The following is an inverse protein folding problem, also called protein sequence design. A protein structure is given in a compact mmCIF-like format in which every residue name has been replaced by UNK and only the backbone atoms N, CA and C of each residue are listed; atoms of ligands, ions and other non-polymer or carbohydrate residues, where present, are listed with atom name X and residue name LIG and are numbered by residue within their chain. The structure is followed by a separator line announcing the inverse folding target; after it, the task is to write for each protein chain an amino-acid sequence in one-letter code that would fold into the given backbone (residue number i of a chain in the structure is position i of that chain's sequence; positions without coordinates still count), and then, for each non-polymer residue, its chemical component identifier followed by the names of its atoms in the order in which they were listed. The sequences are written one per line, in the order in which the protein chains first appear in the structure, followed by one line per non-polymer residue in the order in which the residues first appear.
data_IF_724878386876
#
_entry.id   IF_724878386876
#
_cell.length_a   1.000
_cell.length_b   1.000
_cell.length_c   1.000
_cell.angle_alpha   90.00
_cell.angle_beta   90.00
_cell.angle_gamma   90.00
#
_symmetry.space_group_name_H-M   'P 1'
#
loop_
_entity.id
_entity.type
_entity.pdbx_description
1 polymer ?
#
# COMPACT_ATOMS: atom_id res chain seq x y z
N UNK A 1 -32.57 13.51 10.71
CA UNK A 1 -31.81 12.31 11.15
C UNK A 1 -31.26 11.84 9.99
N UNK A 2 -30.03 11.70 9.05
CA UNK A 2 -29.93 10.90 8.35
C UNK A 2 -29.24 9.55 8.76
N UNK A 3 -30.38 8.71 8.35
CA UNK A 3 -29.98 7.21 8.67
C UNK A 3 -28.27 6.79 7.81
N UNK A 4 -27.42 6.25 8.78
CA UNK A 4 -26.59 5.56 7.44
C UNK A 4 -27.10 4.76 6.92
N UNK A 5 -26.50 5.17 5.56
CA UNK A 5 -26.98 4.02 4.41
C UNK A 5 -25.33 3.00 4.71
N UNK A 6 -24.87 3.18 5.41
CA UNK A 6 -23.77 1.67 5.84
C UNK A 6 -24.23 1.47 7.06
N UNK A 7 -24.29 -0.29 6.51
CA UNK A 7 -24.69 -0.96 7.59
C UNK A 7 -23.17 -2.15 7.94
N UNK A 8 -23.34 -2.96 8.72
CA UNK A 8 -22.69 -4.32 8.57
C UNK A 8 -22.81 -5.46 7.25
N UNK A 9 -24.19 -5.06 6.70
CA UNK A 9 -24.90 -6.15 5.72
C UNK A 9 -24.19 -5.90 4.44
N UNK A 10 -23.91 -4.36 4.80
CA UNK A 10 -23.35 -4.04 3.12
C UNK A 10 -22.33 -5.38 2.46
N UNK A 11 -22.16 -4.50 1.20
CA UNK A 11 -21.11 -5.60 0.70
C UNK A 11 -20.32 -5.38 -0.30
N UNK A 12 -19.30 -5.93 0.39
CA UNK A 12 -17.58 -5.22 0.11
C UNK A 12 -16.38 -5.98 -1.43
N UNK A 13 -16.56 -5.75 -2.37
CA UNK A 13 -15.36 -6.19 -3.10
C UNK A 13 -14.17 -6.10 -3.05
N UNK A 14 -13.04 -6.60 -2.87
CA UNK A 14 -12.02 -6.31 -2.17
C UNK A 14 -11.14 -6.95 -3.62
N UNK A 15 -10.15 -5.94 -3.95
CA UNK A 15 -9.04 -6.79 -5.06
C UNK A 15 -8.29 -6.56 -4.25
N UNK A 16 -7.08 -7.51 -4.52
CA UNK A 16 -5.63 -7.71 -4.20
C UNK A 16 -5.98 -8.56 -2.62
N UNK A 17 -6.74 -9.11 -2.49
CA UNK A 17 -6.95 -9.88 -1.12
C UNK A 17 -5.97 -10.71 -0.56
N UNK A 18 -5.07 -11.13 -1.41
CA UNK A 18 -3.15 -11.77 -1.06
C UNK A 18 -2.34 -11.15 -0.61
N UNK A 19 -2.50 -10.01 -1.20
CA UNK A 19 -1.43 -9.00 -0.78
C UNK A 19 -1.07 -8.80 0.61
N UNK A 20 0.32 -7.71 0.94
CA UNK A 20 0.20 -7.72 1.88
C UNK A 20 -0.88 -7.32 3.16
N UNK A 21 -0.95 -5.74 2.55
CA UNK A 21 -2.07 -5.02 3.28
C UNK A 21 -3.44 -5.52 3.17
N UNK A 22 -4.13 -6.53 1.70
CA UNK A 22 -4.95 -6.80 1.35
C UNK A 22 -5.77 -8.04 2.46
N UNK A 23 -4.94 -9.23 2.73
CA UNK A 23 -4.69 -10.26 4.36
C UNK A 23 -5.56 -9.40 5.44
N UNK A 24 -4.94 -8.50 5.62
CA UNK A 24 -5.06 -7.58 7.31
C UNK A 24 -6.58 -6.87 6.51
N UNK A 25 -7.22 -6.32 5.73
CA UNK A 25 -8.58 -5.63 5.42
C UNK A 25 -9.48 -6.81 5.23
N UNK A 26 -9.11 -7.81 4.84
CA UNK A 26 -9.82 -9.24 4.41
C UNK A 26 -10.48 -10.07 5.64
N UNK A 27 -9.67 -9.95 6.58
CA UNK A 27 -9.38 -10.55 8.02
C UNK A 27 -10.92 -9.36 9.08
N UNK A 28 -9.92 -7.86 8.50
CA UNK A 28 -10.70 -7.12 9.70
C UNK A 28 -12.46 -6.86 8.97
N UNK A 29 -12.37 -6.71 7.40
CA UNK A 29 -13.70 -6.50 7.01
C UNK A 29 -14.92 -7.74 7.67
N UNK A 30 -14.24 -9.14 7.77
CA UNK A 30 -14.81 -10.39 7.77
C UNK A 30 -14.81 -10.10 9.53
N UNK A 31 -13.94 -10.11 10.97
CA UNK A 31 -14.38 -9.50 11.78
C UNK A 31 -15.36 -8.32 12.12
N UNK A 32 -15.64 -7.45 11.32
CA UNK A 32 -17.12 -6.17 11.47
C UNK A 32 -18.35 -6.65 10.95
N UNK A 33 -18.42 -8.17 10.31
CA UNK A 33 -19.45 -8.63 9.89
C UNK A 33 -20.12 -8.17 8.40
N UNK A 34 -18.73 -7.59 7.35
CA UNK A 34 -19.00 -7.54 6.32
C UNK A 34 -19.25 -8.38 5.64
N UNK A 35 -20.09 -8.57 4.30
CA UNK A 35 -20.22 -9.54 3.31
C UNK A 35 -18.73 -9.47 2.37
N UNK A 36 -18.11 -9.94 2.37
CA UNK A 36 -16.98 -9.83 1.65
C UNK A 36 -16.92 -10.40 0.33
N UNK A 37 -16.80 -10.21 -0.75
CA UNK A 37 -16.29 -10.66 -1.68
C UNK A 37 -14.81 -10.32 -2.11
N UNK A 38 -13.53 -11.39 -1.92
CA UNK A 38 -12.10 -11.44 -2.20
C UNK A 38 -12.11 -11.74 -3.71
N UNK A 39 -11.61 -10.75 -4.36
CA UNK A 39 -10.98 -11.29 -5.85
C UNK A 39 -9.46 -11.33 -5.76
N UNK A 40 -9.37 -12.30 -6.64
CA UNK A 40 -7.88 -13.22 -6.23
C UNK A 40 -7.92 -13.94 -7.64
N UNK A 41 -6.69 -13.74 -7.85
CA UNK A 41 -5.81 -14.70 -9.24
C UNK A 41 -5.69 -16.23 -8.84
N UNK A 42 -5.46 -16.56 -7.58
CA UNK A 42 -5.43 -17.70 -7.58
C UNK A 42 -6.13 -17.94 -5.59
N UNK A 43 -7.10 -18.83 -6.29
CA UNK A 43 -8.05 -18.63 -4.63
C UNK A 43 -7.27 -19.83 -3.70
N UNK A 44 -6.52 -20.90 -3.94
CA UNK A 44 -5.83 -21.41 -3.33
C UNK A 44 -4.89 -20.51 -2.31
N UNK A 45 -4.84 -18.90 -2.94
CA UNK A 45 -3.65 -18.02 -1.69
C UNK A 45 -4.18 -17.73 -0.62
N UNK A 46 -5.92 -17.94 -0.39
CA UNK A 46 -6.31 -16.99 0.62
C UNK A 46 -6.97 -18.53 1.67
N UNK A 47 -6.11 -18.58 2.73
CA UNK A 47 -6.46 -19.84 3.81
C UNK A 47 -7.35 -19.54 4.64
N UNK A 48 -8.34 -18.05 5.03
CA UNK A 48 -9.01 -17.77 5.56
C UNK A 48 -10.04 -18.25 5.48
N UNK A 49 -11.31 -18.98 6.31
CA UNK A 49 -12.34 -19.64 5.87
C UNK A 49 -13.76 -18.90 6.64
N UNK A 50 -14.62 -18.13 6.03
CA UNK A 50 -15.74 -17.53 6.86
C UNK A 50 -16.99 -17.45 6.09
N UNK A 51 -17.99 -17.75 7.10
CA UNK A 51 -19.28 -17.51 6.35
C UNK A 51 -19.72 -16.62 5.94
N UNK A 52 -18.87 -15.28 5.79
CA UNK A 52 -19.15 -13.90 5.24
C UNK A 52 -18.20 -13.29 3.99
N UNK A 53 -17.20 -14.51 3.95
CA UNK A 53 -16.57 -14.22 3.12
C UNK A 53 -16.74 -15.39 1.63
N UNK A 54 -16.89 -14.78 0.67
CA UNK A 54 -16.53 -15.30 -0.70
C UNK A 54 -15.26 -15.30 -1.52
N UNK A 55 -14.72 -16.47 -2.17
CA UNK A 55 -13.12 -15.93 -2.84
C UNK A 55 -13.93 -16.23 -4.21
N UNK A 56 -13.76 -15.09 -5.37
CA UNK A 56 -13.59 -15.32 -6.49
C UNK A 56 -12.74 -15.00 -7.34
N UNK A 57 -12.39 -16.16 -8.39
CA UNK A 57 -11.20 -15.99 -9.23
C UNK A 57 -11.50 -15.11 -10.32
N UNK A 58 -10.19 -13.99 -10.61
CA UNK A 58 -10.14 -12.61 -11.63
C UNK A 58 -9.35 -11.95 -11.76
N UNK A 59 -8.97 -12.05 -13.03
CA UNK A 59 -7.32 -11.25 -13.86
C UNK A 59 -7.79 -9.95 -13.85
N UNK A 60 -7.47 -8.69 -12.96
CA UNK A 60 -8.01 -7.42 -13.12
C UNK A 60 -7.31 -6.80 -14.29
N UNK A 61 -6.43 -7.18 -14.64
CA UNK A 61 -5.52 -6.94 -16.22
C UNK A 61 -6.52 -7.44 -17.44
N UNK A 62 -7.11 -8.37 -17.31
CA UNK A 62 -7.86 -9.13 -17.91
C UNK A 62 -9.42 -8.56 -18.16
N UNK A 63 -10.06 -7.30 -18.63
CA UNK A 63 -11.44 -6.88 -18.30
C UNK A 63 -12.49 -8.29 -18.45
N UNK A 64 -12.28 -9.19 -19.42
CA UNK A 64 -13.63 -10.30 -19.67
C UNK A 64 -13.72 -11.23 -18.50
N UNK A 65 -12.95 -11.40 -17.32
CA UNK A 65 -13.14 -11.72 -16.13
C UNK A 65 -13.50 -11.19 -15.01
N UNK A 66 -13.72 -9.74 -15.08
CA UNK A 66 -14.33 -9.08 -14.46
C UNK A 66 -15.89 -8.49 -14.59
N UNK A 67 -16.44 -9.14 -15.85
CA UNK A 67 -17.97 -9.66 -15.86
C UNK A 67 -18.24 -9.74 -14.56
N UNK A 68 -19.84 -9.06 -13.93
CA UNK A 68 -21.04 -8.93 -12.94
C UNK A 68 -20.10 -9.24 -12.01
N UNK A 69 -18.89 -9.08 -11.54
CA UNK A 69 -17.65 -9.04 -10.61
C UNK A 69 -18.69 -8.08 -9.20
N UNK A 70 -18.85 -7.12 -10.21
CA UNK A 70 -19.21 -6.06 -8.59
C UNK A 70 -21.11 -6.29 -8.58
N UNK A 71 -21.53 -7.55 -9.08
CA UNK A 71 -23.30 -7.31 -9.39
C UNK A 71 -23.26 -7.26 -7.63
N UNK A 72 -24.41 -6.63 -7.27
CA UNK A 72 -24.76 -6.25 -5.32
C UNK A 72 -24.20 -6.56 -4.74
N UNK A 73 -22.55 -5.32 -5.29
CA UNK A 73 -21.59 -4.66 -4.22
C UNK A 73 -22.04 -3.41 -3.82
N UNK A 74 -21.52 -3.05 -2.60
CA UNK A 74 -21.89 -1.63 -2.43
C UNK A 74 -20.86 -0.84 -2.49
N UNK A 75 -19.72 -1.12 -2.00
CA UNK A 75 -18.30 -0.80 -1.76
C UNK A 75 -16.83 -1.41 -2.93
N UNK A 76 -16.68 -0.83 -3.78
CA UNK A 76 -14.94 -1.93 -4.09
C UNK A 76 -13.94 -1.11 -3.35
N UNK A 77 -13.16 -1.94 -2.59
CA UNK A 77 -12.02 -1.96 -2.21
C UNK A 77 -10.98 -2.44 -3.30
N UNK A 78 -9.86 -1.01 -3.57
CA UNK A 78 -8.38 -1.95 -4.48
C UNK A 78 -7.07 -1.33 -3.43
N UNK A 79 -6.78 -2.49 -3.46
CA UNK A 79 -4.85 -2.71 -3.01
C UNK A 79 -4.48 -2.96 -4.11
N UNK A 80 -4.87 -3.27 -5.03
CA UNK A 80 -3.94 -2.80 -6.91
C UNK A 80 -3.17 -2.24 -6.77
N UNK A 81 -1.70 -3.11 -7.03
CA UNK A 81 -0.40 -2.26 -7.62
C UNK A 81 0.88 -3.10 -7.12
N UNK A 82 1.84 -2.61 -7.80
CA UNK A 82 3.22 -3.59 -7.65
C UNK A 82 4.08 -2.49 -7.64
N UNK A 83 5.10 -3.08 -6.55
CA UNK A 83 6.55 -1.92 -6.50
C UNK A 83 7.41 -3.09 -7.21
N UNK A 84 7.35 -4.18 -7.88
CA UNK A 84 8.07 -5.02 -8.58
C UNK A 84 7.57 -5.32 -9.83
N UNK A 85 7.74 -4.76 -11.16
CA UNK A 85 7.04 -5.72 -12.13
C UNK A 85 7.85 -7.16 -12.21
N UNK A 86 6.53 -7.92 -12.33
CA UNK A 86 7.30 -9.28 -13.08
C UNK A 86 5.90 -9.53 -14.19
N UNK A 87 6.12 -10.26 -14.49
CA UNK A 87 5.05 -11.21 -15.97
C UNK A 87 4.88 -10.47 -16.89
N UNK A 88 5.92 -9.72 -17.48
CA UNK A 88 6.09 -8.66 -18.10
C UNK A 88 5.25 -7.46 -17.93
N UNK A 89 4.36 -7.12 -17.11
CA UNK A 89 3.38 -6.29 -17.21
C UNK A 89 4.19 -5.31 -16.19
N UNK A 90 3.71 -4.10 -16.71
CA UNK A 90 4.27 -2.56 -16.44
C UNK A 90 3.07 -1.68 -15.17
N UNK A 91 3.73 -0.93 -14.23
CA UNK A 91 3.12 0.00 -13.76
C UNK A 91 1.75 0.50 -14.01
N UNK A 92 1.91 0.76 -15.61
CA UNK A 92 1.08 1.35 -16.10
C UNK A 92 -0.05 0.23 -16.53
N UNK A 93 -0.12 -0.97 -16.84
CA UNK A 93 -1.11 -2.20 -16.81
C UNK A 93 -1.56 -2.61 -15.32
N UNK A 94 -0.93 -2.70 -14.56
CA UNK A 94 -1.34 -3.29 -12.41
C UNK A 94 -1.84 -2.07 -12.44
N UNK A 95 -1.14 -0.67 -12.01
CA UNK A 95 -1.56 0.22 -10.95
C UNK A 95 -2.56 1.37 -11.70
N UNK A 96 -2.90 1.21 -12.94
CA UNK A 96 -3.39 2.10 -13.66
C UNK A 96 -4.62 1.42 -14.28
N UNK A 97 -4.22 0.62 -15.26
CA UNK A 97 -5.28 -0.14 -16.24
C UNK A 97 -6.08 -0.73 -15.57
N UNK A 98 -5.60 -2.05 -14.66
CA UNK A 98 -6.09 -3.01 -14.13
C UNK A 98 -7.30 -2.08 -13.23
N UNK A 99 -6.96 -1.40 -12.50
CA UNK A 99 -8.03 -0.46 -11.91
C UNK A 99 -8.96 0.14 -12.10
N UNK A 100 -8.78 1.17 -13.64
CA UNK A 100 -9.47 1.01 -14.59
C UNK A 100 -11.02 0.15 -15.00
N UNK A 101 -9.98 -1.15 -15.55
CA UNK A 101 -10.98 -1.75 -15.51
C UNK A 101 -11.91 -2.05 -14.32
N UNK A 102 -11.17 -2.21 -12.90
CA UNK A 102 -12.05 -2.25 -11.88
C UNK A 102 -13.33 -1.49 -11.83
N UNK A 103 -13.05 0.07 -11.98
CA UNK A 103 -13.89 1.26 -11.40
C UNK A 103 -14.73 1.36 -12.83
N UNK A 104 -14.55 0.79 -13.97
CA UNK A 104 -15.74 0.55 -15.34
C UNK A 104 -16.84 0.16 -14.94
N UNK A 105 -16.30 -1.45 -14.26
CA UNK A 105 -17.26 -2.98 -13.95
C UNK A 105 -18.22 -2.17 -12.57
N UNK A 106 -16.91 -1.37 -11.38
CA UNK A 106 -17.95 -0.70 -10.35
C UNK A 106 -19.07 0.36 -11.00
N UNK A 107 -18.77 1.03 -11.92
CA UNK A 107 -19.76 1.70 -12.47
C UNK A 107 -20.74 1.32 -13.27
N UNK A 108 -20.95 0.59 -13.81
CA UNK A 108 -21.58 -0.27 -14.49
C UNK A 108 -22.42 -0.61 -13.89
N UNK A 109 -22.16 -1.62 -12.92
CA UNK A 109 -23.20 -2.46 -11.95
C UNK A 109 -23.51 -1.30 -10.53
N UNK A 110 -23.60 -0.21 -10.67
CA UNK A 110 -24.02 1.06 -9.76
C UNK A 110 -23.57 1.01 -8.26
N UNK A 111 -22.23 0.36 -8.23
CA UNK A 111 -21.59 0.75 -6.94
C UNK A 111 -21.58 1.97 -6.39
N UNK A 112 -21.87 2.12 -5.22
CA UNK A 112 -22.36 3.23 -4.35
C UNK A 112 -20.64 4.42 -3.91
N UNK A 113 -19.46 3.38 -3.78
CA UNK A 113 -18.04 3.71 -3.38
C UNK A 113 -17.23 3.51 -3.69
N UNK A 114 -16.24 3.95 -4.03
CA UNK A 114 -14.81 3.10 -4.45
C UNK A 114 -13.66 3.71 -3.87
N UNK A 115 -13.02 2.72 -2.95
CA UNK A 115 -11.59 3.22 -1.78
C UNK A 115 -10.62 2.17 -2.84
N UNK A 116 -9.74 3.52 -2.62
CA UNK A 116 -8.28 2.98 -3.35
C UNK A 116 -6.70 3.36 -2.64
N UNK A 117 -6.43 2.56 -2.10
CA UNK A 117 -5.00 2.46 -1.53
C UNK A 117 -3.86 2.99 -2.48
N UNK A 118 -3.29 4.35 -2.10
CA UNK A 118 -2.44 5.18 -3.28
C UNK A 118 -0.73 4.94 -2.40
N UNK A 119 -0.50 5.90 -2.64
CA UNK A 119 1.03 6.23 -1.98
C UNK A 119 0.97 7.47 -1.30
N UNK A 120 1.70 7.75 0.25
CA UNK A 120 1.73 9.34 0.49
C UNK A 120 2.73 9.99 -0.24
N UNK A 121 2.11 11.78 -0.90
CA UNK A 121 3.22 12.22 -1.29
C UNK A 121 2.97 11.91 -2.99
N UNK A 122 2.44 11.07 -3.00
CA UNK A 122 2.63 10.39 -4.83
C UNK A 122 2.42 11.63 -5.92
N UNK A 123 1.72 12.63 -5.33
CA UNK A 123 1.43 14.15 -6.14
C UNK A 123 2.59 14.71 -6.55
N UNK A 124 3.39 15.08 -5.28
CA UNK A 124 5.30 15.44 -5.80
C UNK A 124 5.89 14.49 -6.35
N UNK A 125 5.42 13.26 -6.43
CA UNK A 125 6.51 11.93 -7.11
C UNK A 125 6.17 11.56 -8.40
N UNK A 126 5.23 12.19 -8.92
CA UNK A 126 4.86 12.10 -10.09
C UNK A 126 5.54 11.77 -11.58
N UNK A 127 6.80 12.14 -11.31
CA UNK A 127 7.95 11.77 -12.14
C UNK A 127 8.16 10.54 -11.61
N UNK A 128 8.30 9.77 -10.90
CA UNK A 128 8.63 8.34 -10.51
C UNK A 128 7.35 7.55 -11.38
N UNK A 129 7.82 6.30 -12.13
CA UNK A 129 6.56 5.71 -12.52
C UNK A 129 6.04 4.71 -11.85
N UNK A 130 6.39 4.27 -10.89
CA UNK A 130 5.20 4.04 -9.58
C UNK A 130 4.25 4.81 -9.75
N UNK A 131 4.32 6.02 -9.26
CA UNK A 131 3.82 7.36 -8.70
C UNK A 131 3.29 7.81 -9.55
N UNK A 132 3.57 8.07 -11.22
CA UNK A 132 2.67 8.12 -12.06
C UNK A 132 1.47 7.46 -12.40
N UNK A 133 1.39 6.44 -12.26
CA UNK A 133 0.59 5.23 -12.54
C UNK A 133 -0.45 5.07 -11.65
N UNK A 134 -0.20 5.29 -10.37
CA UNK A 134 -1.22 4.90 -9.15
C UNK A 134 -1.66 7.16 -9.30
N UNK A 135 -0.90 8.21 -9.32
CA UNK A 135 -1.89 9.41 -9.47
C UNK A 135 -2.63 9.33 -10.59
N UNK A 136 -2.45 8.62 -11.53
CA UNK A 136 -3.19 8.99 -13.15
C UNK A 136 -4.53 8.03 -12.54
N UNK A 137 -4.53 7.10 -12.10
CA UNK A 137 -5.77 6.49 -11.30
C UNK A 137 -6.50 7.31 -10.16
N UNK A 138 -5.73 7.99 -9.43
CA UNK A 138 -5.85 8.85 -8.59
C UNK A 138 -7.41 10.06 -9.31
N UNK A 139 -6.61 10.80 -10.61
CA UNK A 139 -7.28 11.63 -11.51
C UNK A 139 -8.47 10.81 -11.95
N UNK A 140 -8.48 9.99 -12.80
CA UNK A 140 -9.17 9.02 -13.50
C UNK A 140 -10.83 8.74 -12.04
N UNK A 141 -10.17 8.12 -10.92
CA UNK A 141 -11.35 7.97 -9.97
C UNK A 141 -11.83 9.47 -9.82
N UNK A 142 -11.14 10.45 -9.23
CA UNK A 142 -11.70 11.95 -9.22
C UNK A 142 -12.73 11.96 -10.16
N UNK A 143 -12.52 12.37 -11.66
CA UNK A 143 -13.30 12.07 -12.91
C UNK A 143 -14.59 11.40 -12.93
N UNK A 144 -14.86 10.16 -12.42
CA UNK A 144 -15.39 8.85 -12.98
C UNK A 144 -16.45 9.47 -12.38
N UNK A 145 -16.82 10.51 -11.82
CA UNK A 145 -18.44 10.26 -11.00
C UNK A 145 -18.91 9.56 -10.10
N UNK A 146 -17.96 8.84 -9.50
CA UNK A 146 -18.37 7.81 -8.58
C UNK A 146 -18.08 8.73 -6.74
N UNK A 147 -18.28 8.09 -6.18
CA UNK A 147 -17.91 8.47 -4.44
C UNK A 147 -16.90 7.88 -4.50
N UNK A 148 -16.12 8.14 -3.54
CA UNK A 148 -14.73 7.61 -3.15
C UNK A 148 -13.79 8.22 -2.45
N UNK A 149 -12.96 7.09 -1.61
CA UNK A 149 -11.92 7.51 -0.98
C UNK A 149 -10.60 7.50 -1.14
N UNK A 150 -9.44 7.77 -1.22
CA UNK A 150 -7.83 7.72 -2.07
C UNK A 150 -7.36 8.10 -0.33
N UNK A 151 -6.59 7.01 0.29
CA UNK A 151 -5.95 6.48 1.33
C UNK A 151 -4.48 6.88 0.73
N UNK A 152 -3.65 7.35 1.45
CA UNK A 152 -2.34 7.44 1.28
C UNK A 152 -1.53 7.37 2.25
N UNK A 153 -0.89 6.04 2.36
CA UNK A 153 -0.76 5.45 3.38
C UNK A 153 1.12 5.78 3.40
N UNK A 154 1.71 5.85 4.21
CA UNK A 154 3.38 6.31 4.30
C UNK A 154 3.88 4.51 3.94
N UNK A 155 5.21 4.18 4.28
CA UNK A 155 6.14 3.18 4.16
C UNK A 155 5.14 2.25 4.98
N UNK A 156 4.94 0.79 4.56
CA UNK A 156 4.46 -0.50 5.76
C UNK A 156 5.37 -0.57 6.28
N UNK A 157 5.56 -1.54 7.60
CA UNK A 157 6.10 -2.43 8.14
C UNK A 157 6.95 -2.98 7.61
N UNK A 158 6.73 -3.81 6.37
CA UNK A 158 6.65 -4.75 5.65
C UNK A 158 8.51 -4.12 5.15
N UNK A 159 8.04 -2.54 4.06
CA UNK A 159 8.82 -2.16 3.67
C UNK A 159 10.15 -1.79 4.23
N UNK A 160 10.20 -1.54 5.92
CA UNK A 160 11.17 -1.74 6.88
C UNK A 160 12.21 -2.82 6.89
N UNK A 161 11.55 -4.17 6.92
CA UNK A 161 12.18 -4.60 6.81
C UNK A 161 13.95 -5.12 5.50
N UNK A 162 14.12 -3.98 4.77
CA UNK A 162 15.90 -3.52 4.40
C UNK A 162 16.39 -2.66 5.64
N UNK A 163 15.97 -2.00 6.01
CA UNK A 163 16.39 -1.58 7.48
C UNK A 163 17.06 -3.03 8.48
N UNK A 164 16.09 -3.93 8.83
CA UNK A 164 16.59 -5.31 8.99
C UNK A 164 17.98 -6.16 8.70
N UNK A 165 17.22 -6.33 7.17
CA UNK A 165 18.84 -7.24 6.14
C UNK A 165 19.78 -6.41 6.30
N UNK A 166 20.14 -5.03 6.63
CA UNK A 166 21.48 -4.32 6.90
C UNK A 166 21.55 -4.54 8.24
N UNK A 167 21.19 -4.48 9.29
CA UNK A 167 21.13 -4.74 10.86
C UNK A 167 21.94 -6.14 10.99
N UNK A 168 21.24 -7.07 10.15
CA UNK A 168 21.41 -8.69 10.19
C UNK A 168 22.79 -8.40 9.83
N UNK A 169 23.83 -7.33 8.89
CA UNK A 169 25.03 -7.72 9.12
C UNK A 169 25.98 -7.06 10.08
N UNK A 170 25.25 -6.33 10.91
CA UNK A 170 25.87 -5.69 11.87
C UNK A 170 26.14 -4.27 11.53
N UNK A 171 25.58 -3.49 10.61
CA UNK A 171 25.70 -2.04 10.31
C UNK A 171 24.18 -1.61 9.08
N UNK A 172 24.06 -0.43 9.36
CA UNK A 172 22.97 -0.17 8.54
C UNK A 172 23.55 1.23 7.74
N UNK A 173 23.35 1.75 6.32
CA UNK A 173 24.02 2.69 5.59
C UNK A 173 22.51 3.40 5.41
N UNK A 174 22.78 5.09 5.19
CA UNK A 174 22.03 5.53 5.23
C UNK A 174 22.20 6.63 4.21
N UNK A 175 21.60 7.40 3.39
CA UNK A 175 21.76 8.40 2.82
C UNK A 175 21.71 10.23 3.25
N UNK A 176 22.41 10.80 3.80
CA UNK A 176 22.83 12.16 4.29
C UNK A 176 22.64 11.43 5.50
N UNK A 177 21.95 12.43 6.92
CA UNK A 177 22.66 12.95 7.92
C UNK A 177 21.25 11.99 8.93
N UNK A 178 20.77 10.81 8.41
CA UNK A 178 19.78 10.37 8.80
C UNK A 178 18.52 10.84 9.83
N UNK A 179 18.40 12.14 9.38
CA UNK A 179 17.15 12.51 10.51
C UNK A 179 16.06 13.47 9.38
N UNK A 180 15.87 12.74 8.17
CA UNK A 180 14.93 12.93 7.81
C UNK A 180 13.28 11.72 8.63
N UNK A 181 12.61 12.52 8.66
CA UNK A 181 11.68 11.97 9.25
C UNK A 181 10.69 11.25 8.66
N UNK A 182 9.85 9.81 9.10
CA UNK A 182 8.61 9.08 8.49
C UNK A 182 8.35 8.26 9.87
N UNK A 183 6.93 7.92 9.45
CA UNK A 183 6.05 7.00 10.45
C UNK A 183 5.34 5.94 9.28
N UNK A 184 5.74 5.01 9.53
CA UNK A 184 5.64 3.82 9.33
C UNK A 184 4.87 2.92 9.42
N UNK A 185 3.43 2.47 9.11
CA UNK A 185 2.45 2.00 8.87
C UNK A 185 1.99 0.46 9.22
N UNK A 186 1.68 0.04 10.36
CA UNK A 186 1.30 -1.65 10.40
C UNK A 186 0.18 -1.73 9.58
N UNK A 187 0.18 -2.81 9.15
CA UNK A 187 -1.19 -3.30 7.86
C UNK A 187 -2.51 -3.17 8.77
N UNK A 188 -2.29 -4.23 10.01
CA UNK A 188 -3.95 -4.26 10.89
C UNK A 188 -3.89 -2.56 11.08
N UNK A 189 -3.27 -1.47 11.34
CA UNK A 189 -3.75 -0.62 11.96
C UNK A 189 -3.83 0.79 10.52
N UNK A 190 -3.57 -0.06 9.47
CA UNK A 190 -3.97 0.36 7.81
C UNK A 190 -5.26 -0.30 7.69
N UNK A 191 -5.69 -1.16 7.74
CA UNK A 191 -6.93 -2.11 7.57
C UNK A 191 -7.88 -1.45 8.88
N UNK A 192 -7.77 -1.34 9.81
CA UNK A 192 -8.92 -0.46 10.64
C UNK A 192 -9.24 1.38 10.01
N UNK A 193 -8.40 1.90 9.80
CA UNK A 193 -8.55 3.22 8.64
C UNK A 193 -9.40 2.48 7.49
N UNK A 194 -9.03 1.67 6.78
CA UNK A 194 -10.01 1.55 5.38
C UNK A 194 -11.30 1.08 5.50
N UNK A 195 -11.27 0.52 6.55
CA UNK A 195 -12.37 -0.45 6.61
C UNK A 195 -13.85 0.92 7.46
N UNK A 196 -12.81 2.17 8.05
CA UNK A 196 -14.01 3.25 9.01
C UNK A 196 -14.09 4.08 7.34
N UNK A 197 -13.32 4.05 6.42
CA UNK A 197 -13.29 4.82 4.89
C UNK A 197 -14.87 4.41 4.33
N UNK A 198 -15.33 3.00 4.55
CA UNK A 198 -16.27 2.32 4.00
C UNK A 198 -17.79 3.65 4.52
N UNK A 199 -17.55 4.38 5.71
CA UNK A 199 -18.65 4.85 6.64
C UNK A 199 -18.30 6.52 6.05
N UNK A 200 -17.16 6.72 6.45
CA UNK A 200 -16.95 7.84 6.16
C UNK A 200 -16.88 9.15 5.13
N UNK A 201 -17.07 10.03 5.32
CA UNK A 201 -17.21 10.85 3.35
C UNK A 201 -15.96 11.89 2.90
N UNK A 202 -14.88 11.38 3.62
CA UNK A 202 -13.63 11.70 3.20
C UNK A 202 -13.05 11.55 2.04
N UNK A 203 -12.79 11.90 0.79
CA UNK A 203 -12.24 12.01 -0.10
C UNK A 203 -10.77 11.38 -0.30
N UNK A 204 -10.16 11.98 1.14
CA UNK A 204 -8.80 11.45 0.50
C UNK A 204 -8.24 11.59 2.22
N UNK A 205 -7.14 10.40 2.27
CA UNK A 205 -6.57 10.26 3.95
C UNK A 205 -5.00 10.39 3.35
N UNK A 206 -4.27 11.05 4.24
CA UNK A 206 -2.70 10.73 4.53
C UNK A 206 -2.96 10.05 6.17
N UNK A 207 -2.20 9.14 5.78
CA UNK A 207 -2.08 8.50 7.14
C UNK A 207 -0.77 7.69 7.50
N UNK A 208 0.08 7.68 8.44
CA UNK A 208 0.94 7.05 8.66
C UNK A 208 0.83 6.36 10.30
N UNK A 209 2.17 5.56 10.70
CA UNK A 209 1.90 4.84 11.80
C UNK A 209 1.79 5.56 13.05
N UNK A 210 1.75 5.17 14.47
CA UNK A 210 1.71 6.25 15.37
C UNK A 210 3.39 6.59 16.17
N UNK A 211 4.35 6.27 15.59
CA UNK A 211 5.29 6.72 15.80
C UNK A 211 6.19 7.45 14.94
N UNK A 212 6.28 8.82 14.92
CA UNK A 212 7.66 9.42 13.76
C UNK A 212 8.66 9.51 14.27
N UNK A 213 9.77 8.67 13.42
CA UNK A 213 10.81 8.19 13.40
C UNK A 213 11.65 8.67 12.96
N UNK A 214 12.99 9.42 13.19
CA UNK A 214 13.76 9.91 12.24
C UNK A 214 14.72 8.17 11.73
N UNK A 215 15.46 7.89 9.92
CA UNK A 215 16.17 7.32 10.01
C UNK A 215 17.01 6.72 10.81
N UNK A 216 17.81 7.53 11.52
CA UNK A 216 18.43 7.25 12.69
C UNK A 216 18.18 6.18 13.47
N UNK A 217 16.98 6.53 14.46
CA UNK A 217 16.05 5.92 14.84
C UNK A 217 15.86 5.06 14.57
N UNK A 218 15.12 4.21 13.26
CA UNK A 218 14.67 3.24 12.43
C UNK A 218 16.10 1.91 12.53
N UNK A 219 16.78 2.91 12.06
CA UNK A 219 18.49 1.96 12.11
C UNK A 219 18.83 1.37 13.38
N UNK A 220 18.58 2.15 14.59
CA UNK A 220 18.90 2.35 15.69
C UNK A 220 17.97 0.77 16.25
N UNK A 221 16.54 1.14 16.19
CA UNK A 221 15.71 0.08 16.63
C UNK A 221 16.14 -1.43 15.99
N UNK A 222 16.27 -1.66 14.95
CA UNK A 222 16.77 -2.09 14.04
C UNK A 222 17.97 -3.41 14.17
N UNK A 223 19.38 -2.62 14.65
CA UNK A 223 20.28 -3.15 14.96
C UNK A 223 19.96 -3.57 16.60
N UNK A 224 19.22 -2.74 17.20
CA UNK A 224 18.74 -3.27 18.61
C UNK A 224 17.84 -4.66 18.88
N UNK A 225 17.40 -5.32 17.96
CA UNK A 225 16.79 -6.16 17.57
C UNK A 225 17.00 -7.40 16.81
N UNK A 226 18.31 -7.20 16.71
CA UNK A 226 19.37 -8.52 16.64
C UNK A 226 20.35 -8.08 17.45
N UNK A 227 20.65 -7.82 18.93
CA UNK A 227 21.40 -7.07 19.78
C UNK A 227 23.18 -6.95 18.85
N UNK A 228 22.85 -6.39 18.04
CA UNK A 228 23.74 -5.68 17.54
C UNK A 228 24.88 -4.56 17.65
N UNK A 229 26.06 -3.90 18.07
CA UNK A 229 26.11 -2.70 18.43
C UNK A 229 25.58 -1.34 17.37
N UNK A 230 25.26 -0.50 17.95
CA UNK A 230 24.58 0.43 17.03
C UNK A 230 25.72 0.93 15.84
N UNK A 231 25.67 1.03 14.86
CA UNK A 231 26.83 0.87 13.70
C UNK A 231 26.12 1.96 12.47
N UNK A 232 25.90 3.25 12.65
CA UNK A 232 25.14 4.16 11.15
C UNK A 232 26.11 4.81 10.43
N UNK A 233 26.60 4.10 8.93
CA UNK A 233 27.05 5.01 8.51
C UNK A 233 26.28 5.60 7.26
N UNK A 234 26.57 6.89 7.64
CA UNK A 234 26.05 7.81 6.57
C UNK A 234 26.96 7.95 5.02
N UNK A 235 25.98 8.21 4.21
CA UNK A 235 26.63 7.89 2.80
C UNK A 235 26.53 9.55 2.58
N UNK A 236 27.23 10.21 1.68
CA UNK A 236 27.16 11.37 0.51
C UNK A 236 25.85 10.86 -0.03
N UNK A 237 24.85 12.09 -0.65
CA UNK A 237 23.66 12.33 -1.64
C UNK A 237 24.81 12.00 -2.90
N UNK A 238 25.76 12.53 -3.02
CA UNK A 238 26.64 12.01 -4.46
C UNK A 238 26.33 10.45 -4.83
N UNK A 239 26.47 9.59 -3.80
CA UNK A 239 26.91 8.50 -3.94
C UNK A 239 25.37 7.80 -4.83
N UNK A 240 24.19 7.91 -3.90
CA UNK A 240 23.35 8.08 -4.39
C UNK A 240 22.39 8.57 -5.57
N UNK A 241 23.01 9.61 -6.02
CA UNK A 241 22.67 10.45 -7.37
C UNK A 241 23.44 9.52 -8.57
N UNK A 242 24.98 9.08 -7.81
CA UNK A 242 25.44 8.24 -9.00
C UNK A 242 25.00 6.67 -9.16
N UNK A 243 24.56 6.37 -8.16
CA UNK A 243 23.98 5.02 -8.29
C UNK A 243 22.49 5.29 -9.13
N UNK A 244 21.67 6.65 -9.04
CA UNK A 244 20.09 6.21 -9.76
C UNK A 244 20.64 7.02 -10.98
N UNK A 245 21.85 7.78 -11.35
CA UNK A 245 22.13 7.68 -13.12
C UNK A 245 22.50 6.35 -13.46
N UNK A 246 23.44 5.68 -12.47
CA UNK A 246 24.10 4.06 -13.60
C UNK A 246 22.69 3.06 -13.81
N UNK A 247 21.82 3.18 -12.54
CA UNK A 247 21.09 2.19 -12.82
C UNK A 247 19.47 2.84 -13.80
N UNK A 248 19.08 4.05 -13.89
CA UNK A 248 18.70 4.84 -15.13
C UNK A 248 19.21 4.24 -16.56
N UNK A 249 20.64 4.13 -16.64
CA UNK A 249 21.29 4.23 -18.06
C UNK A 249 21.62 2.78 -18.55
N UNK A 250 21.72 1.92 -17.35
CA UNK A 250 22.55 0.29 -17.62
C UNK A 250 21.16 -0.61 -17.34
N UNK A 251 19.83 -0.17 -17.13
CA UNK A 251 18.56 -0.97 -16.80
C UNK A 251 17.20 -0.40 -17.31
N UNK A 252 16.38 -1.32 -17.24
CA UNK A 252 15.11 -1.01 -18.01
C UNK A 252 14.18 -0.54 -16.76
N UNK A 253 13.17 0.10 -16.75
CA UNK A 253 12.22 0.31 -16.12
C UNK A 253 11.88 -0.47 -15.00
N UNK A 254 11.47 -1.38 -15.54
CA UNK A 254 11.30 -2.82 -14.29
C UNK A 254 12.45 -2.71 -13.64
N UNK A 255 13.31 -2.76 -13.34
CA UNK A 255 14.30 -2.87 -12.52
C UNK A 255 14.85 -1.54 -11.89
N UNK A 256 14.92 -0.18 -12.60
CA UNK A 256 15.47 0.93 -11.78
C UNK A 256 14.04 1.86 -10.83
N UNK A 257 13.04 1.07 -11.48
CA UNK A 257 11.76 1.93 -10.89
C UNK A 257 11.84 1.35 -9.32
N UNK A 258 11.46 0.50 -8.90
CA UNK A 258 11.48 -0.09 -7.82
C UNK A 258 12.63 0.43 -6.66
N UNK A 259 14.13 0.96 -7.49
CA UNK A 259 14.93 1.46 -6.94
C UNK A 259 15.26 2.99 -6.54
N UNK A 260 14.86 3.60 -7.73
CA UNK A 260 14.56 4.87 -7.94
C UNK A 260 13.33 5.51 -6.81
N UNK A 261 12.37 4.20 -6.40
CA UNK A 261 11.70 5.17 -5.50
C UNK A 261 11.62 4.94 -4.17
N UNK A 262 11.84 3.81 -3.83
CA UNK A 262 13.34 3.71 -2.89
C UNK A 262 13.95 4.94 -2.17
N UNK A 263 14.61 5.14 -3.27
CA UNK A 263 16.44 5.95 -2.98
C UNK A 263 15.55 7.66 -2.58
N UNK A 264 14.65 8.31 -4.05
CA UNK A 264 14.06 9.05 -3.40
C UNK A 264 13.32 9.43 -2.40
N UNK A 265 12.54 8.49 -1.95
CA UNK A 265 11.67 8.65 -0.72
C UNK A 265 12.44 8.69 0.21
N UNK A 266 14.05 7.87 0.76
CA UNK A 266 15.03 8.04 1.44
C UNK A 266 15.46 9.49 1.71
N UNK A 267 15.06 10.33 1.29
CA UNK A 267 16.27 11.84 1.18
C UNK A 267 15.13 12.76 1.06
N UNK A 268 13.69 12.33 1.67
CA UNK A 268 12.82 13.65 2.00
C UNK A 268 12.20 13.03 3.27
N UNK A 269 11.41 14.32 3.81
CA UNK A 269 10.25 13.85 4.77
C UNK A 269 8.75 13.10 4.41
N UNK A 270 8.89 12.19 4.96
CA UNK A 270 7.69 11.72 4.63
C UNK A 270 6.69 11.15 5.85
N UNK A 271 6.09 12.37 6.27
CA UNK A 271 5.28 12.97 7.61
C UNK A 271 4.09 12.37 6.95
N UNK A 272 2.99 11.77 7.83
CA UNK A 272 1.56 12.00 7.64
C UNK A 272 1.15 11.99 9.07
N UNK A 273 -0.28 11.81 9.36
CA UNK A 273 -0.78 12.19 10.76
C UNK A 273 -1.22 10.25 11.46
N UNK A 274 -0.19 10.49 12.45
CA UNK A 274 -0.62 9.47 13.22
C UNK A 274 -1.83 8.39 13.66
N UNK A 275 -1.67 7.51 12.87
CA UNK A 275 -2.78 6.41 13.19
C UNK A 275 -2.47 5.10 14.02
N UNK A 276 -3.13 4.21 14.63
CA UNK A 276 -2.84 2.59 15.21
C UNK A 276 -2.19 3.14 16.37
N UNK A 277 -1.93 1.55 16.54
CA UNK A 277 -0.88 1.28 18.11
C UNK A 277 0.11 0.09 17.76
N UNK A 278 0.36 -0.19 16.89
CA UNK A 278 1.61 -1.17 16.47
C UNK A 278 2.70 -0.55 16.32
N UNK A 279 3.67 -1.06 17.17
CA UNK A 279 4.87 -0.59 16.86
C UNK A 279 6.30 -1.00 16.35
N UNK A 280 7.23 -0.18 15.43
CA UNK A 280 7.91 -0.41 14.83
C UNK A 280 8.81 -1.38 15.16
N UNK A 281 9.31 -1.38 16.62
CA UNK A 281 10.22 -2.15 16.95
C UNK A 281 9.81 -3.23 17.57
N UNK A 282 8.11 -3.32 18.21
CA UNK A 282 7.46 -4.52 18.26
C UNK A 282 7.87 -5.79 17.30
N UNK A 283 7.60 -5.04 15.98
CA UNK A 283 7.49 -5.43 14.54
C UNK A 283 8.98 -6.12 14.57
N UNK A 284 10.11 -5.43 14.66
CA UNK A 284 11.71 -6.07 14.33
C UNK A 284 11.99 -6.87 15.57
N UNK A 285 11.82 -6.53 16.40
CA UNK A 285 11.70 -7.72 17.30
C UNK A 285 11.52 -9.11 17.04
N UNK A 286 10.26 -9.31 16.68
CA UNK A 286 8.91 -10.57 16.23
C UNK A 286 10.24 -11.09 14.91
N UNK A 287 10.29 -10.72 14.14
CA UNK A 287 11.16 -10.21 12.73
C UNK A 287 12.69 -10.79 12.73
N UNK A 288 12.80 -10.45 14.07
CA UNK A 288 14.57 -11.25 14.10
C UNK A 288 14.81 -12.23 15.00
N UNK A 289 13.96 -12.74 15.68
CA UNK A 289 13.90 -13.92 16.27
C UNK A 289 13.79 -15.02 15.10
#
# INVERSE_FOLDING_TARGET
MYGSIWSSKNKILLAGATGYLGRFITEKLVEKGYDVRAVVRNKDKINLKAQNLTILEAQVTQPETLKNICENIDVVISTIGITRQKDGLTYMDVDFQSNVNLIDEAKKEGVKKFIYISVLNGEKLRHLKICEAKEKLGDYLKSSGMDYCIIRPNGFFSDMKDFLNMAKTGKVYLFGDGKLKLNPIHGKDLAKEVANAIRNDKKEINIGGPDLLSQNEIAELALRAYKKPIKIIHLPDWIRKLALWSVRTFTSAKTYGPIEFFMTTMVMDMEAPQFGNHKLEDFFNDEAT
#
